data_IF_993781000366
#
_entry.id   IF_993781000366
#
_cell.length_a   1.000
_cell.length_b   1.000
_cell.length_c   1.000
_cell.angle_alpha   90.00
_cell.angle_beta   90.00
_cell.angle_gamma   90.00
#
_symmetry.space_group_name_H-M   'P 1'
#
loop_
_entity.id
_entity.type
_entity.pdbx_description
1 polymer ?
#
# COMPACT_ATOMS: atom_id res chain seq x y z
N UNK A 1 7.77 9.31 -4.21
CA UNK A 1 7.81 7.88 -4.71
C UNK A 1 7.81 6.97 -3.59
N UNK A 2 7.37 5.56 -3.79
CA UNK A 2 7.20 4.29 -3.12
C UNK A 2 8.08 3.45 -3.70
N UNK A 3 9.50 2.99 -2.86
CA UNK A 3 9.81 1.83 -2.96
C UNK A 3 9.11 0.59 -1.86
N UNK A 4 8.70 -0.38 -2.27
CA UNK A 4 8.20 -2.00 -1.59
C UNK A 4 9.61 -2.74 -2.34
N UNK A 5 9.92 -3.25 -0.68
CA UNK A 5 11.02 -4.11 -0.72
C UNK A 5 10.64 -5.28 -0.23
N UNK A 6 10.65 -6.64 -0.99
CA UNK A 6 10.55 -7.44 -0.49
C UNK A 6 11.99 -8.58 -0.04
N UNK A 7 11.85 -8.82 0.91
CA UNK A 7 13.45 -9.76 1.47
C UNK A 7 12.92 -11.25 2.30
N UNK A 8 13.83 -12.14 1.70
CA UNK A 8 13.25 -13.54 2.53
C UNK A 8 14.02 -13.13 4.11
N UNK A 9 13.53 -13.98 4.84
CA UNK A 9 13.74 -13.18 6.85
C UNK A 9 13.17 -12.61 7.28
N UNK A 10 13.06 -12.65 8.28
CA UNK A 10 12.36 -11.51 9.07
C UNK A 10 13.03 -10.03 8.60
N UNK A 11 12.39 -8.68 9.72
CA UNK A 11 12.70 -7.47 9.51
C UNK A 11 14.13 -6.89 9.68
N UNK A 12 14.63 -7.45 10.61
CA UNK A 12 15.68 -6.95 11.49
C UNK A 12 16.95 -7.63 10.50
N UNK A 13 16.81 -8.48 9.60
CA UNK A 13 17.56 -9.83 9.00
C UNK A 13 17.74 -8.72 7.46
N UNK A 14 16.75 -7.93 7.07
CA UNK A 14 16.91 -7.02 5.70
C UNK A 14 18.47 -6.75 5.44
N UNK A 15 18.50 -6.72 4.28
CA UNK A 15 19.91 -6.72 3.02
C UNK A 15 20.20 -7.39 2.08
N UNK A 16 20.75 -5.98 1.07
CA UNK A 16 20.86 -6.52 -0.07
C UNK A 16 20.88 -7.63 -1.10
N UNK A 17 21.53 -9.22 0.00
CA UNK A 17 21.69 -10.40 -0.22
C UNK A 17 20.37 -11.09 -0.54
N UNK A 18 19.55 -10.78 0.56
CA UNK A 18 18.18 -11.01 1.14
C UNK A 18 16.69 -10.50 0.51
N UNK A 19 16.91 -9.48 -0.62
CA UNK A 19 16.06 -8.90 -1.19
C UNK A 19 15.91 -10.00 -2.20
N UNK A 20 14.59 -10.18 -2.52
CA UNK A 20 13.57 -10.99 -3.62
C UNK A 20 13.42 -9.76 -4.57
N UNK A 21 12.65 -8.72 -4.63
CA UNK A 21 12.19 -8.08 -5.34
C UNK A 21 12.16 -6.46 -5.17
N UNK A 22 11.72 -5.59 -5.78
CA UNK A 22 11.68 -4.20 -5.22
C UNK A 22 10.54 -3.73 -6.33
N UNK A 23 9.18 -3.25 -5.73
CA UNK A 23 7.90 -2.67 -6.45
C UNK A 23 8.31 -0.99 -6.19
N UNK A 24 8.47 -0.46 -7.40
CA UNK A 24 8.21 1.23 -7.08
C UNK A 24 6.93 1.35 -7.72
N UNK A 25 6.42 2.70 -7.15
CA UNK A 25 5.11 2.57 -6.92
C UNK A 25 5.51 4.53 -7.60
N UNK A 26 5.22 5.21 -8.38
CA UNK A 26 5.58 7.01 -8.85
C UNK A 26 4.27 7.16 -9.25
N UNK A 27 4.15 8.85 -9.12
CA UNK A 27 2.88 9.56 -9.58
C UNK A 27 3.58 9.68 -11.21
N UNK A 28 2.67 9.16 -11.69
CA UNK A 28 2.30 9.43 -13.74
C UNK A 28 1.48 10.43 -13.93
N UNK A 29 0.02 10.66 -12.65
CA UNK A 29 -0.79 12.06 -12.31
C UNK A 29 -0.92 12.57 -11.15
N UNK A 30 -1.00 13.49 -10.14
CA UNK A 30 -0.80 13.93 -9.59
C UNK A 30 -2.49 14.51 -9.03
N UNK A 31 -3.34 13.93 -8.79
CA UNK A 31 -4.87 14.37 -8.48
C UNK A 31 -5.37 13.61 -7.73
N UNK A 32 -6.87 14.58 -7.12
CA UNK A 32 -7.43 13.55 -6.33
C UNK A 32 -7.89 12.56 -6.59
N UNK A 33 -8.01 12.04 -7.85
CA UNK A 33 -7.68 10.65 -8.78
C UNK A 33 -6.51 10.38 -9.14
N UNK A 34 -5.23 10.08 -8.48
CA UNK A 34 -3.84 9.62 -9.36
C UNK A 34 -3.84 8.61 -9.61
N UNK A 35 -2.88 8.35 -10.97
CA UNK A 35 -2.13 7.52 -11.72
C UNK A 35 -1.07 7.16 -11.01
N UNK A 36 -0.39 5.90 -11.05
CA UNK A 36 0.87 5.66 -10.41
C UNK A 36 1.00 4.74 -11.63
N UNK A 37 2.73 5.28 -12.19
CA UNK A 37 3.32 4.02 -12.47
C UNK A 37 3.83 3.03 -11.85
N UNK A 38 4.38 1.89 -12.53
CA UNK A 38 4.68 1.26 -11.53
C UNK A 38 5.76 0.26 -12.40
N UNK A 39 6.94 0.04 -11.36
CA UNK A 39 8.02 -1.35 -11.89
C UNK A 39 8.50 -2.15 -10.95
N UNK A 40 8.36 -3.47 -11.28
CA UNK A 40 8.40 -4.80 -10.57
C UNK A 40 9.58 -4.89 -10.91
N UNK A 41 10.70 -5.12 -10.03
CA UNK A 41 12.18 -5.78 -10.27
C UNK A 41 11.97 -6.71 -9.55
N UNK A 42 12.64 -8.19 -9.92
CA UNK A 42 12.52 -9.94 -9.20
C UNK A 42 14.40 -9.85 -9.64
N UNK A 43 14.50 -10.36 -8.30
CA UNK A 43 15.71 -10.90 -8.30
C UNK A 43 16.02 -12.32 -9.34
N UNK A 44 16.94 -12.11 -10.12
CA UNK A 44 16.97 -13.30 -11.01
C UNK A 44 16.37 -13.39 -12.39
N UNK A 45 15.43 -12.37 -12.12
CA UNK A 45 14.04 -12.52 -13.40
C UNK A 45 14.42 -11.57 -14.04
N UNK A 46 14.64 -10.43 -13.55
CA UNK A 46 14.67 -9.01 -14.44
C UNK A 46 13.53 -8.15 -14.31
N UNK A 47 13.61 -6.93 -14.62
CA UNK A 47 11.76 -5.85 -14.68
C UNK A 47 10.91 -6.63 -15.62
N UNK A 48 9.67 -6.86 -14.65
CA UNK A 48 8.42 -7.04 -15.37
C UNK A 48 8.06 -6.07 -16.30
N UNK A 49 6.42 -6.38 -16.82
CA UNK A 49 6.33 -4.95 -17.67
C UNK A 49 5.87 -4.29 -17.34
N UNK A 50 6.31 -3.29 -17.40
CA UNK A 50 5.84 -1.64 -16.69
C UNK A 50 4.11 -1.69 -16.97
N UNK A 51 3.32 -1.00 -15.97
CA UNK A 51 2.19 -0.80 -16.08
C UNK A 51 1.58 0.46 -15.28
N UNK A 52 0.33 0.69 -14.99
CA UNK A 52 -0.11 1.66 -14.08
C UNK A 52 -1.25 1.43 -13.44
N UNK A 53 -1.41 1.76 -12.05
CA UNK A 53 -3.01 1.93 -11.66
C UNK A 53 -3.43 3.02 -11.97
N UNK A 54 -4.31 3.25 -12.28
CA UNK A 54 -5.37 4.52 -13.14
C UNK A 54 -6.28 4.62 -11.85
N UNK A 55 -6.62 6.00 -11.81
CA UNK A 55 -7.46 6.81 -11.22
C UNK A 55 -8.11 6.07 -10.06
N UNK A 56 -6.87 5.87 -8.68
CA UNK A 56 -6.66 5.66 -7.58
C UNK A 56 -6.92 6.78 -7.07
N UNK A 57 -7.99 6.81 -5.72
CA UNK A 57 -8.34 7.69 -5.21
C UNK A 57 -7.20 8.38 -3.45
N UNK A 58 -6.74 9.17 -4.14
CA UNK A 58 -5.60 9.79 -2.85
C UNK A 58 -6.07 9.82 -1.50
N UNK A 59 -5.24 9.38 -0.56
CA UNK A 59 -5.63 9.10 0.78
C UNK A 59 -6.80 8.78 1.27
N UNK A 60 -7.40 8.19 0.65
CA UNK A 60 -8.79 6.94 0.65
C UNK A 60 -9.09 5.59 1.32
N UNK A 61 -7.29 5.28 1.36
CA UNK A 61 -7.22 3.79 1.30
C UNK A 61 -6.21 3.21 2.12
N UNK A 62 -5.85 2.13 2.56
CA UNK A 62 -4.48 1.47 3.26
C UNK A 62 -3.30 1.74 2.02
N UNK A 63 -2.50 1.72 2.33
CA UNK A 63 -1.15 1.99 1.50
C UNK A 63 -1.31 0.51 0.97
N UNK A 64 -1.20 -0.67 1.81
CA UNK A 64 -1.09 -1.70 1.34
C UNK A 64 -2.27 -1.74 0.18
N UNK A 65 -3.53 -1.39 0.37
CA UNK A 65 -4.55 -1.39 -0.77
C UNK A 65 -3.72 -1.08 -2.12
N UNK A 66 -3.02 0.08 -2.58
CA UNK A 66 -2.01 0.50 -3.12
C UNK A 66 -1.33 -0.44 -3.70
N UNK A 67 -0.80 -0.90 -2.63
CA UNK A 67 0.77 -2.09 -3.26
C UNK A 67 0.38 -3.13 -3.80
N UNK A 68 -0.87 -3.83 -3.17
CA UNK A 68 -1.21 -5.24 -3.78
C UNK A 68 -2.31 -4.84 -5.17
N UNK A 69 -2.58 -3.52 -5.24
CA UNK A 69 -3.35 -3.06 -6.60
C UNK A 69 -1.94 -2.78 -7.72
N UNK A 70 -1.00 -2.24 -7.06
CA UNK A 70 0.20 -2.06 -7.96
C UNK A 70 0.79 -3.62 -8.32
N UNK A 71 1.26 -4.90 -7.73
CA UNK A 71 1.39 -6.23 -8.01
C UNK A 71 0.46 -6.51 -8.68
N UNK A 72 -0.44 -6.62 -8.05
CA UNK A 72 -1.54 -7.47 -9.14
C UNK A 72 -1.62 -6.84 -10.51
N UNK A 73 -1.37 -5.44 -10.92
CA UNK A 73 -1.62 -4.66 -11.98
C UNK A 73 0.26 -5.30 -13.06
N UNK A 74 1.29 -5.57 -12.03
CA UNK A 74 2.91 -5.96 -12.11
C UNK A 74 2.38 -7.77 -12.86
N UNK A 75 1.92 -8.25 -11.92
CA UNK A 75 1.81 -9.68 -11.92
C UNK A 75 0.79 -10.28 -13.26
N UNK A 76 0.16 -9.45 -13.23
CA UNK A 76 -1.30 -9.93 -14.03
C UNK A 76 -1.78 -9.21 -15.14
N UNK A 77 -1.19 -8.06 -15.32
CA UNK A 77 -1.74 -6.64 -16.40
C UNK A 77 -2.99 -6.33 -16.33
N UNK A 78 -3.95 -6.59 -14.95
CA UNK A 78 -4.97 -6.60 -14.94
C UNK A 78 -5.66 -5.97 -14.09
N UNK A 79 -6.84 -5.43 -13.37
CA UNK A 79 -7.33 -4.54 -12.29
C UNK A 79 -7.50 -5.91 -11.07
N UNK A 80 -7.76 -6.42 -11.38
CA UNK A 80 -7.93 -7.52 -10.48
C UNK A 80 -7.27 -8.96 -10.93
N UNK A 81 -6.81 -9.93 -9.80
CA UNK A 81 -6.00 -10.83 -9.49
C UNK A 81 -7.05 -12.32 -9.73
N UNK A 82 -6.43 -12.94 -10.80
CA UNK A 82 -6.97 -13.97 -10.88
C UNK A 82 -7.36 -14.91 -9.45
N UNK A 83 -8.25 -15.60 -9.15
CA UNK A 83 -8.78 -16.43 -7.60
C UNK A 83 -7.30 -17.34 -7.63
N UNK A 84 -7.04 -17.86 -6.70
CA UNK A 84 -6.38 -18.45 -6.65
C UNK A 84 -6.40 -19.97 -7.03
N UNK A 85 -5.72 -20.89 -7.30
CA UNK A 85 -6.20 -22.06 -7.56
C UNK A 85 -6.01 -23.11 -6.54
N UNK A 86 -6.57 -24.26 -6.40
CA UNK A 86 -5.98 -25.36 -5.31
C UNK A 86 -4.86 -25.15 -4.61
N UNK A 87 -4.38 -25.42 -3.41
CA UNK A 87 -3.28 -25.33 -2.95
C UNK A 87 -2.40 -26.26 -3.20
N UNK A 88 -1.27 -26.50 -4.01
CA UNK A 88 -0.48 -27.88 -3.74
C UNK A 88 0.49 -27.83 -2.42
N UNK A 89 0.22 -29.03 -1.63
CA UNK A 89 1.32 -28.90 -0.87
C UNK A 89 2.62 -29.92 -0.92
N UNK A 90 2.92 -30.22 -2.58
CA UNK A 90 3.70 -30.17 -2.87
C UNK A 90 5.35 -28.82 -3.80
N UNK A 91 4.21 -27.70 -3.29
CA UNK A 91 4.55 -26.73 -3.78
C UNK A 91 6.35 -25.86 -3.01
N UNK A 92 7.13 -25.72 -3.90
CA UNK A 92 7.98 -24.38 -3.65
C UNK A 92 6.92 -23.39 -2.47
N UNK A 93 7.96 -23.35 -1.30
CA UNK A 93 7.59 -22.41 -0.07
C UNK A 93 8.83 -21.73 0.81
N UNK A 94 8.51 -20.67 1.01
CA UNK A 94 9.06 -19.75 1.56
C UNK A 94 9.03 -20.00 3.35
N UNK A 95 9.63 -20.15 3.97
CA UNK A 95 9.19 -20.44 5.56
C UNK A 95 9.08 -19.00 6.05
N UNK A 96 9.84 -17.88 5.60
CA UNK A 96 9.27 -16.10 6.51
C UNK A 96 10.04 -15.47 4.61
N UNK A 97 9.16 -14.22 5.02
CA UNK A 97 9.18 -12.92 4.26
C UNK A 97 8.83 -11.68 4.85
N UNK A 98 9.59 -10.41 4.48
CA UNK A 98 9.10 -9.67 5.22
C UNK A 98 9.21 -8.60 4.03
N UNK A 99 8.49 -7.35 3.90
CA UNK A 99 7.95 -6.58 3.38
C UNK A 99 8.12 -5.18 4.32
N UNK A 100 8.94 -4.57 3.69
CA UNK A 100 9.11 -3.02 4.05
C UNK A 100 8.61 -1.77 2.50
N UNK A 101 8.38 -0.73 3.32
CA UNK A 101 7.76 0.30 2.00
C UNK A 101 7.86 1.62 2.73
N UNK A 102 8.90 2.22 2.01
CA UNK A 102 9.70 3.69 2.17
C UNK A 102 9.31 4.11 1.29
N UNK A 103 8.89 5.54 1.52
CA UNK A 103 8.78 7.11 0.76
C UNK A 103 10.00 7.50 0.48
N UNK A 104 9.71 8.12 -0.84
CA UNK A 104 10.73 8.68 -0.91
C UNK A 104 10.46 10.36 -1.99
N UNK A 105 11.10 11.24 -1.10
CA UNK A 105 10.66 12.43 -2.03
C UNK A 105 11.87 13.02 -2.21
N UNK A 106 12.01 14.05 -3.42
CA UNK A 106 13.50 14.77 -3.61
C UNK A 106 14.14 15.73 -2.85
N UNK A 107 13.27 15.74 -1.67
CA UNK A 107 13.78 16.59 -0.33
C UNK A 107 14.01 16.10 0.62
N UNK A 108 13.72 14.92 0.93
CA UNK A 108 13.94 13.53 2.04
C UNK A 108 15.34 12.85 2.20
N UNK A 109 16.48 12.95 1.44
CA UNK A 109 17.07 11.69 1.20
C UNK A 109 16.42 10.47 0.97
N UNK A 110 17.67 9.34 2.16
CA UNK A 110 17.07 8.37 2.13
C UNK A 110 15.86 7.97 2.54
N UNK A 111 15.08 7.25 2.01
CA UNK A 111 13.28 6.75 2.29
C UNK A 111 12.93 7.00 3.69
N UNK A 112 12.10 7.58 3.82
CA UNK A 112 11.48 7.14 5.26
C UNK A 112 10.89 5.62 5.24
N UNK A 113 10.90 4.92 6.66
CA UNK A 113 9.71 3.83 6.13
C UNK A 113 8.36 3.65 6.49
N UNK A 114 7.50 3.61 6.39
CA UNK A 114 5.99 4.01 6.43
C UNK A 114 5.08 2.33 6.62
N UNK A 115 5.92 1.52 6.28
CA UNK A 115 4.75 0.46 6.89
C UNK A 115 5.81 -0.57 6.70
N UNK A 116 5.54 -2.06 7.32
CA UNK A 116 5.96 -2.93 7.28
C UNK A 116 5.04 -4.28 7.24
N UNK A 117 5.61 -5.59 6.97
CA UNK A 117 4.49 -6.49 6.88
C UNK A 117 5.89 -8.12 6.84
N UNK A 118 5.29 -8.92 7.64
CA UNK A 118 5.90 -10.35 7.90
C UNK A 118 4.84 -11.49 7.83
N UNK A 119 5.51 -12.43 6.60
CA UNK A 119 4.40 -13.52 6.33
C UNK A 119 5.39 -15.07 6.47
N UNK A 120 4.91 -15.54 7.74
CA UNK A 120 5.26 -16.23 8.08
C UNK A 120 4.69 -17.91 7.88
N UNK A 121 5.34 -18.77 7.41
CA UNK A 121 4.67 -19.97 7.49
C UNK A 121 4.51 -20.88 8.91
N UNK A 122 3.15 -20.94 8.69
CA UNK A 122 2.12 -21.12 9.90
C UNK A 122 2.13 -22.96 10.06
N UNK A 123 3.07 -23.58 10.84
CA UNK A 123 3.16 -24.86 11.38
C UNK A 123 3.38 -26.05 9.71
N UNK A 124 2.32 -26.01 8.91
CA UNK A 124 2.19 -26.29 7.52
C UNK A 124 2.70 -26.12 6.23
N UNK A 125 3.02 -26.88 5.33
CA UNK A 125 3.49 -26.41 3.80
C UNK A 125 2.21 -25.59 3.32
N UNK A 126 2.46 -24.11 2.73
CA UNK A 126 1.00 -24.03 2.31
C UNK A 126 0.23 -23.01 2.72
N UNK A 127 0.66 -22.99 4.54
CA UNK A 127 -0.42 -22.07 5.22
C UNK A 127 0.39 -21.10 5.91
N UNK A 128 0.06 -19.77 5.84
CA UNK A 128 0.72 -18.69 6.26
C UNK A 128 0.14 -17.57 6.83
N UNK A 129 0.75 -17.23 8.15
CA UNK A 129 0.04 -16.00 8.93
C UNK A 129 1.16 -14.50 7.98
N UNK A 130 0.08 -13.36 8.10
CA UNK A 130 0.49 -12.11 7.79
C UNK A 130 0.18 -11.13 8.77
N UNK A 131 1.08 -10.43 9.19
CA UNK A 131 1.35 -9.38 9.86
C UNK A 131 2.07 -7.87 9.39
N UNK A 132 0.53 -6.72 9.05
CA UNK A 132 1.17 -5.99 8.76
C UNK A 132 1.01 -4.48 9.46
N UNK A 133 2.18 -3.46 9.45
CA UNK A 133 1.82 -2.46 9.67
C UNK A 133 1.79 -1.51 9.40
N UNK A 134 0.75 -0.45 9.24
CA UNK A 134 1.38 1.14 8.14
C UNK A 134 1.01 2.04 9.27
N UNK A 135 1.88 2.94 9.13
CA UNK A 135 1.91 4.53 9.83
C UNK A 135 0.58 5.39 10.03
N UNK A 136 -0.50 4.95 9.35
CA UNK A 136 -1.47 5.87 9.80
C UNK A 136 -3.23 4.86 10.18
N UNK A 137 -2.92 3.59 9.29
CA UNK A 137 -4.24 2.38 9.65
C UNK A 137 -4.04 1.88 10.33
N UNK A 138 -2.19 1.48 11.06
CA UNK A 138 -1.99 0.56 12.07
C UNK A 138 -2.19 -0.95 11.83
N UNK A 139 -2.16 -1.90 12.24
CA UNK A 139 -2.31 -3.27 12.14
C UNK A 139 -3.15 -3.50 11.98
N UNK A 140 -2.96 -4.68 10.78
CA UNK A 140 -3.96 -6.03 10.61
C UNK A 140 -3.02 -7.24 9.80
N UNK A 141 -3.57 -8.33 10.32
CA UNK A 141 -3.46 -9.92 10.10
C UNK A 141 -4.04 -10.60 9.37
N UNK A 142 -3.79 -11.78 9.35
CA UNK A 142 -4.61 -12.55 8.98
C UNK A 142 -3.65 -14.13 8.52
N UNK A 143 -4.37 -15.21 8.77
CA UNK A 143 -4.21 -16.03 8.06
C UNK A 143 -4.71 -16.71 6.48
N UNK A 144 -4.21 -17.38 6.26
CA UNK A 144 -4.00 -17.73 4.52
C UNK A 144 -3.45 -18.77 4.04
N UNK A 145 -4.38 -19.53 3.07
CA UNK A 145 -3.46 -20.66 2.14
C UNK A 145 -2.51 -20.39 1.04
N UNK A 146 -1.49 -20.70 0.63
CA UNK A 146 -0.71 -20.37 -0.47
C UNK A 146 -0.31 -21.66 -1.37
N UNK A 147 0.16 -22.05 -2.29
CA UNK A 147 0.56 -23.07 -2.73
C UNK A 147 0.58 -23.51 -3.80
N UNK A 148 1.46 -23.40 -4.56
CA UNK A 148 1.66 -23.31 -6.04
C UNK A 148 3.43 -24.13 -6.16
N UNK A 149 2.88 -24.62 -7.65
CA UNK A 149 4.19 -25.49 -7.92
C UNK A 149 5.62 -24.84 -8.37
N UNK A 150 5.77 -23.50 -8.24
CA UNK A 150 6.93 -22.72 -8.39
C UNK A 150 6.53 -21.07 -7.38
N UNK A 151 7.22 -21.04 -6.81
CA UNK A 151 6.97 -19.85 -5.87
C UNK A 151 7.27 -18.41 -6.13
N UNK A 152 5.97 -17.73 -6.30
CA UNK A 152 6.49 -16.48 -6.42
C UNK A 152 5.78 -15.69 -5.52
N UNK A 153 7.71 -15.01 -5.05
CA UNK A 153 7.29 -14.19 -3.96
C UNK A 153 6.53 -13.22 -3.83
N UNK A 154 6.19 -12.40 -5.42
CA UNK A 154 5.60 -11.16 -5.18
C UNK A 154 3.79 -11.57 -5.02
N UNK A 155 3.83 -12.57 -5.76
CA UNK A 155 2.20 -13.11 -6.08
C UNK A 155 2.03 -13.89 -4.16
N UNK A 156 2.66 -14.19 -3.52
CA UNK A 156 2.76 -15.09 -2.23
C UNK A 156 2.37 -13.50 -1.21
N UNK A 157 3.24 -12.35 -1.56
CA UNK A 157 2.65 -10.79 -0.96
C UNK A 157 1.39 -10.48 -1.27
N UNK A 158 1.21 -10.50 -2.70
CA UNK A 158 -0.16 -10.19 -3.01
C UNK A 158 -1.32 -10.56 -2.08
N UNK A 159 -0.95 -12.09 -2.07
CA UNK A 159 -2.57 -12.63 -1.62
C UNK A 159 -2.38 -12.54 0.09
N UNK A 160 -1.33 -12.57 0.59
CA UNK A 160 -1.25 -12.11 2.01
C UNK A 160 -1.79 -10.80 1.80
N UNK A 161 -1.61 -9.95 0.94
CA UNK A 161 -2.35 -8.25 0.96
C UNK A 161 -3.65 -8.41 1.26
N UNK A 162 -3.97 -9.33 0.17
CA UNK A 162 -5.64 -9.48 -0.25
C UNK A 162 -5.99 -10.09 1.05
N UNK A 163 -5.64 -11.05 2.29
CA UNK A 163 -6.31 -12.22 2.93
C UNK A 163 -6.39 -10.60 4.67
N UNK A 164 -4.96 -10.38 4.59
CA UNK A 164 -5.31 -9.42 5.56
C UNK A 164 -6.01 -7.95 5.17
N UNK A 165 -6.46 -7.64 4.14
CA UNK A 165 -7.58 -6.42 3.78
C UNK A 165 -8.91 -6.76 3.64
N UNK A 166 -8.82 -7.93 3.07
CA UNK A 166 -10.37 -8.83 2.18
C UNK A 166 -11.25 -9.34 3.00
N UNK A 167 -9.89 -10.53 3.50
CA UNK A 167 -10.25 -11.65 4.28
C UNK A 167 -10.60 -12.44 3.07
N UNK A 168 -9.95 -12.23 1.86
CA UNK A 168 -10.82 -13.42 0.45
C UNK A 168 -9.26 -13.33 -0.12
N UNK A 169 -9.08 -13.85 -1.15
CA UNK A 169 -7.57 -14.13 -2.18
C UNK A 169 -7.56 -13.23 -2.91
N UNK A 170 -8.31 -12.20 -3.83
CA UNK A 170 -8.56 -11.14 -4.72
C UNK A 170 -9.01 -9.67 -4.00
N UNK A 171 -8.68 -8.71 -4.52
CA UNK A 171 -8.86 -7.64 -4.52
C UNK A 171 -10.26 -7.01 -3.60
N UNK A 172 -10.30 -6.22 -2.93
CA UNK A 172 -11.50 -5.91 -2.63
C UNK A 172 -12.07 -4.70 -3.71
N UNK A 173 -13.50 -4.15 -3.13
CA UNK A 173 -13.81 -2.75 -4.05
C UNK A 173 -12.49 -1.90 -4.10
N UNK A 174 -12.30 -1.34 -4.59
CA UNK A 174 -11.97 0.82 -4.94
C UNK A 174 -12.10 1.13 -3.86
N UNK A 175 -11.49 1.77 -3.37
CA UNK A 175 -11.47 2.86 -2.25
C UNK A 175 -12.55 4.11 -2.69
N UNK A 176 -13.66 4.12 -1.90
CA UNK A 176 -13.87 5.54 -2.49
C UNK A 176 -13.43 6.49 -2.23
N UNK A 177 -13.24 8.13 -2.94
CA UNK A 177 -13.04 9.34 -2.69
C UNK A 177 -13.50 9.49 -0.99
N UNK A 178 -12.71 10.02 -0.01
CA UNK A 178 -13.20 10.78 0.60
C UNK A 178 -13.22 12.20 0.58
N UNK A 179 -14.59 12.84 1.11
CA UNK A 179 -14.64 14.23 0.36
C UNK A 179 -16.06 14.81 1.75
N UNK A 180 -15.58 15.34 2.57
CA UNK A 180 -16.12 15.97 3.98
C UNK A 180 -17.22 16.50 3.31
N UNK A 181 -18.56 16.71 4.12
CA UNK A 181 -19.35 17.71 3.65
C UNK A 181 -18.74 19.27 3.88
N UNK A 182 -19.31 20.07 3.04
CA UNK A 182 -18.97 21.35 3.08
C UNK A 182 -19.94 21.88 3.89
N UNK A 183 -19.81 23.14 4.23
CA UNK A 183 -20.92 24.17 5.32
C UNK A 183 -20.20 25.65 4.59
N UNK A 184 -20.93 26.67 4.48
CA UNK A 184 -20.92 28.14 4.53
C UNK A 184 -20.41 28.30 5.89
N UNK A 185 -19.77 29.29 6.12
CA UNK A 185 -19.17 30.47 7.27
C UNK A 185 -18.93 31.46 6.55
N UNK A 186 -19.23 32.70 6.89
CA UNK A 186 -18.95 33.86 6.48
C UNK A 186 -18.63 34.25 5.05
N UNK A 187 -19.83 33.58 3.91
CA UNK A 187 -19.22 33.30 2.91
C UNK A 187 -17.96 31.89 2.38
N UNK A 188 -17.33 31.46 2.91
CA UNK A 188 -16.46 30.56 2.55
C UNK A 188 -16.47 29.41 2.81
N UNK A 189 -16.30 28.14 2.32
CA UNK A 189 -17.00 27.30 2.11
C UNK A 189 -15.54 26.11 2.85
N UNK A 190 -16.08 25.76 4.06
CA UNK A 190 -16.03 25.05 5.41
C UNK A 190 -15.91 23.64 5.59
N UNK A 191 -15.28 22.78 6.26
CA UNK A 191 -15.62 21.36 6.54
C UNK A 191 -14.83 21.08 8.05
N UNK A 192 -15.96 20.27 8.76
CA UNK A 192 -15.44 19.73 10.30
C UNK A 192 -14.38 18.77 9.99
N UNK A 193 -12.89 19.09 10.37
CA UNK A 193 -12.03 18.01 10.26
C UNK A 193 -12.58 16.87 10.69
N UNK A 194 -12.83 16.22 11.21
CA UNK A 194 -13.55 14.98 12.20
C UNK A 194 -14.90 14.93 11.31
N UNK A 195 -15.42 14.99 10.49
CA UNK A 195 -16.02 14.26 9.23
C UNK A 195 -14.61 13.38 8.26
N UNK A 196 -13.40 13.55 8.18
CA UNK A 196 -12.71 13.23 7.68
C UNK A 196 -12.44 11.52 8.79
N UNK A 197 -12.55 10.62 7.40
CA UNK A 197 -12.30 9.05 7.56
C UNK A 197 -10.54 9.40 7.37
N UNK A 198 -10.15 8.30 8.23
CA UNK A 198 -8.48 7.84 8.01
C UNK A 198 -8.36 6.91 6.53
N UNK A 199 -7.50 7.14 5.86
CA UNK A 199 -5.97 7.81 6.43
C UNK A 199 -6.25 9.68 6.15
N UNK A 200 -7.24 9.80 5.52
CA UNK A 200 -7.71 11.54 4.78
C UNK A 200 -7.20 12.05 6.08
N UNK A 201 -7.53 11.93 7.13
CA UNK A 201 -7.73 13.26 8.18
C UNK A 201 -6.53 13.35 8.32
N UNK A 202 -5.64 12.03 8.74
CA UNK A 202 -4.16 12.07 9.41
C UNK A 202 -3.17 12.82 8.28
N UNK A 203 -3.32 12.02 7.16
CA UNK A 203 -2.76 12.76 6.02
C UNK A 203 -2.85 14.12 5.57
N UNK A 204 -4.28 14.92 6.27
CA UNK A 204 -4.28 16.80 5.62
C UNK A 204 -3.60 17.20 7.00
N UNK A 205 -3.90 16.95 8.13
CA UNK A 205 -3.11 17.10 9.19
C UNK A 205 -2.31 17.60 9.50
N UNK A 206 -1.21 16.70 8.59
CA UNK A 206 0.53 16.60 8.34
C UNK A 206 0.86 17.66 7.18
N UNK A 207 -0.27 17.29 6.68
CA UNK A 207 0.07 18.40 5.30
C UNK A 207 0.01 19.76 6.01
N UNK A 208 -1.25 20.16 6.49
CA UNK A 208 -1.68 21.37 7.51
C UNK A 208 -0.44 22.13 8.24
N UNK A 209 -0.24 20.76 9.12
CA UNK A 209 1.06 21.00 10.47
C UNK A 209 2.11 20.63 9.99
N UNK A 210 2.93 21.15 9.06
CA UNK A 210 4.84 20.53 9.28
C UNK A 210 5.16 21.11 10.12
N UNK A 211 5.96 20.06 10.95
CA UNK A 211 6.39 20.23 12.12
C UNK A 211 6.69 21.57 13.30
N UNK A 212 6.34 21.74 14.23
CA UNK A 212 6.41 22.77 15.22
C UNK A 212 5.37 23.86 15.21
N UNK A 213 4.27 23.67 14.58
CA UNK A 213 3.21 24.80 14.52
C UNK A 213 1.76 24.26 15.21
N UNK A 214 1.16 25.95 15.70
CA UNK A 214 0.41 25.52 16.60
C UNK A 214 -0.89 24.76 16.12
N UNK A 215 -1.79 24.18 17.31
CA UNK A 215 -2.86 23.17 16.64
C UNK A 215 -3.52 23.78 15.81
N UNK A 216 -3.97 23.12 14.59
CA UNK A 216 -4.35 23.39 13.03
C UNK A 216 -5.86 23.72 13.52
N UNK A 217 -6.61 24.86 12.45
CA UNK A 217 -7.83 25.29 12.69
C UNK A 217 -8.84 24.09 12.67
N UNK A 218 -9.63 23.88 13.39
CA UNK A 218 -10.61 22.53 13.33
C UNK A 218 -11.31 22.67 12.11
N UNK A 219 -12.29 23.63 11.36
CA UNK A 219 -12.80 24.12 10.23
C UNK A 219 -12.15 24.72 8.92
N UNK A 220 -10.91 23.58 8.87
CA UNK A 220 -10.10 24.08 7.44
C UNK A 220 -11.01 24.59 6.22
N UNK A 221 -10.66 25.09 5.35
CA UNK A 221 -11.45 26.15 3.88
C UNK A 221 -11.77 24.75 3.06
N UNK A 222 -12.34 24.14 2.32
CA UNK A 222 -12.69 23.17 1.57
C UNK A 222 -11.73 23.11 0.15
N UNK A 223 -11.20 24.25 -0.04
CA UNK A 223 -10.15 24.31 -1.26
C UNK A 223 -8.58 23.86 -0.69
N UNK A 224 -8.66 23.90 0.35
CA UNK A 224 -6.83 23.52 1.30
C UNK A 224 -6.97 22.06 1.31
N UNK A 225 -8.24 21.41 1.70
CA UNK A 225 -8.11 20.00 1.28
C UNK A 225 -8.23 19.40 -0.37
N UNK A 226 -9.00 20.54 -1.29
CA UNK A 226 -8.45 20.05 -2.80
C UNK A 226 -7.16 20.21 -3.08
N UNK A 227 -6.49 21.48 -2.62
CA UNK A 227 -4.96 21.31 -2.78
C UNK A 227 -4.30 19.96 -2.24
N UNK A 228 -4.71 19.85 -0.60
CA UNK A 228 -3.73 18.45 -0.20
C UNK A 228 -3.81 17.28 -1.13
N UNK A 229 -5.26 17.00 -2.00
CA UNK A 229 -5.20 15.87 -2.77
C UNK A 229 -4.51 16.15 -4.48
N UNK A 230 -4.58 17.33 -4.20
CA UNK A 230 -4.01 17.45 -5.57
C UNK A 230 -2.01 18.07 -5.82
N UNK A 231 -2.11 18.47 -4.17
CA UNK A 231 -0.26 18.88 -4.19
C UNK A 231 0.46 18.65 -2.76
N UNK A 232 -0.14 17.97 -2.21
CA UNK A 232 0.14 17.27 -0.85
C UNK A 232 0.75 15.58 -0.87
#
# INVERSE_FOLDING_TARGET
>A
MLHVFIHSGALDERNPGNQLAVLDIAYAKRSYMADYDIALLVKGYGEARRDAVKGYPRWSGSLWDLVARALTRALYEADEAPPAGPVDRRCAYATKLCIAVFRSTAEEGPGFEIATGEIVQAGKRGLYTVNLEEDILGRRSATFEYGTKRLVHADLVLRALCWALFGKDTLGRRPALILPPAIKVDGVERFDIENLEEPARTGFDRYRAPAGTTSPDPMPKAEDYARFLTRG
#
